data_IF_217752112862
#
_entry.id   IF_217752112862
#
_cell.length_a   1.000
_cell.length_b   1.000
_cell.length_c   1.000
_cell.angle_alpha   90.00
_cell.angle_beta   90.00
_cell.angle_gamma   90.00
#
_symmetry.space_group_name_H-M   'P 1'
#
loop_
_entity.id
_entity.type
_entity.pdbx_description
1 polymer ?
#
# COMPACT_ATOMS: atom_id res chain seq x y z
N UNK A 1 13.67 8.53 -5.68
CA UNK A 1 12.15 8.99 -5.34
C UNK A 1 11.37 7.86 -5.52
N UNK A 2 10.35 7.20 -4.79
CA UNK A 2 9.86 6.13 -4.38
C UNK A 2 8.30 6.15 -5.76
N UNK A 3 8.37 5.87 -6.75
CA UNK A 3 7.27 6.03 -7.44
C UNK A 3 5.81 5.29 -6.67
N UNK A 4 5.36 6.27 -5.53
CA UNK A 4 3.83 6.37 -5.32
C UNK A 4 3.23 6.55 -6.54
N UNK A 5 1.86 5.78 -6.64
CA UNK A 5 0.64 6.14 -7.41
C UNK A 5 -0.50 6.04 -6.60
N UNK A 6 -1.15 7.02 -6.15
CA UNK A 6 -2.26 7.32 -5.47
C UNK A 6 -3.88 6.90 -6.15
N UNK A 7 -4.67 6.44 -5.71
CA UNK A 7 -5.51 5.78 -6.92
C UNK A 7 -6.89 7.28 -6.14
N UNK A 8 -7.51 7.32 -7.17
CA UNK A 8 -8.85 7.74 -7.27
C UNK A 8 -9.85 6.86 -6.27
N UNK A 9 -9.96 5.80 -5.88
CA UNK A 9 -10.33 5.43 -5.10
C UNK A 9 -10.06 5.51 -2.94
N UNK A 10 -9.14 5.96 -3.42
CA UNK A 10 -8.40 6.83 -1.98
C UNK A 10 -8.91 7.98 -1.61
N UNK A 11 -9.03 8.96 -3.13
CA UNK A 11 -9.31 10.53 -2.59
C UNK A 11 -10.98 10.17 -2.64
N UNK A 12 -11.69 9.28 -3.23
CA UNK A 12 -13.36 9.09 -3.03
C UNK A 12 -13.18 8.76 -1.30
N UNK A 13 -12.57 7.47 -0.64
CA UNK A 13 -12.84 7.34 0.55
C UNK A 13 -11.98 8.41 1.45
N UNK A 14 -11.32 9.10 1.05
CA UNK A 14 -11.16 10.36 2.17
C UNK A 14 -12.23 11.33 1.82
N UNK A 15 -12.54 11.82 0.74
CA UNK A 15 -13.49 12.86 0.62
C UNK A 15 -14.89 12.25 1.24
N UNK A 16 -14.74 11.55 1.23
CA UNK A 16 -16.42 10.44 2.10
C UNK A 16 -16.39 10.88 3.34
N UNK A 17 -15.23 10.11 3.99
CA UNK A 17 -14.71 10.75 5.21
C UNK A 17 -14.76 11.94 6.00
N UNK A 18 -14.14 12.97 4.94
CA UNK A 18 -13.91 14.47 5.48
C UNK A 18 -15.61 14.71 5.27
N UNK A 19 -16.15 14.70 4.40
CA UNK A 19 -18.23 15.14 4.19
C UNK A 19 -18.75 14.33 5.22
N UNK A 20 -18.59 13.45 5.69
CA UNK A 20 -19.59 12.66 6.11
C UNK A 20 -20.67 11.56 5.78
N UNK A 21 -19.93 11.93 4.08
CA UNK A 21 -21.23 11.35 3.65
C UNK A 21 -21.17 9.90 3.26
N UNK A 22 -22.04 8.89 3.63
CA UNK A 22 -21.74 7.41 2.86
C UNK A 22 -20.99 6.71 2.25
N UNK A 23 -19.85 6.00 2.18
CA UNK A 23 -18.83 5.24 1.83
C UNK A 23 -19.59 4.29 0.87
N UNK A 24 -19.53 4.24 -0.67
CA UNK A 24 -19.88 2.71 -1.04
C UNK A 24 -19.17 2.84 -2.32
N UNK A 25 -18.27 1.45 -2.23
CA UNK A 25 -17.16 1.48 -2.87
C UNK A 25 -17.98 1.27 -4.23
N UNK A 26 -17.52 1.67 -5.26
CA UNK A 26 -17.71 1.81 -6.91
C UNK A 26 -17.33 0.41 -7.21
N UNK A 27 -18.42 -0.02 -8.65
CA UNK A 27 -18.30 -1.61 -9.10
C UNK A 27 -17.15 -1.72 -9.79
N UNK A 28 -16.77 -2.82 -9.45
CA UNK A 28 -15.19 -3.00 -10.15
C UNK A 28 -13.90 -2.67 -9.51
N UNK A 29 -13.91 -2.19 -8.69
CA UNK A 29 -12.96 -1.48 -7.59
C UNK A 29 -12.40 -1.88 -6.16
N UNK A 30 -13.09 -3.22 -6.19
CA UNK A 30 -12.22 -3.99 -5.26
C UNK A 30 -11.62 -5.08 -5.44
N UNK A 31 -10.95 -5.57 -4.74
CA UNK A 31 -10.33 -6.72 -4.11
C UNK A 31 -11.08 -7.99 -4.21
N UNK A 32 -12.15 -7.61 -3.39
CA UNK A 32 -13.23 -8.79 -2.98
C UNK A 32 -14.11 -8.96 -4.67
N UNK A 33 -14.32 -8.28 -5.58
CA UNK A 33 -14.90 -8.70 -6.71
C UNK A 33 -14.02 -9.05 -7.18
N UNK A 34 -12.71 -8.69 -7.51
CA UNK A 34 -11.39 -9.26 -8.54
C UNK A 34 -11.01 -11.01 -7.98
N UNK A 35 -11.31 -11.14 -6.98
CA UNK A 35 -11.11 -12.89 -6.20
C UNK A 35 -12.53 -13.18 -6.12
N UNK A 36 -13.16 -12.98 -6.14
CA UNK A 36 -14.77 -13.54 -5.56
C UNK A 36 -15.04 -14.05 -3.95
N UNK A 37 -14.90 -12.77 -3.50
CA UNK A 37 -14.34 -13.05 -2.32
C UNK A 37 -15.38 -12.21 -1.44
N UNK A 38 -16.49 -12.74 -0.84
CA UNK A 38 -17.10 -11.22 -0.68
C UNK A 38 -17.85 -10.70 -1.09
N UNK A 39 -17.97 -10.50 -2.37
CA UNK A 39 -18.04 -9.55 -3.33
C UNK A 39 -19.02 -8.65 -3.25
N UNK A 40 -20.56 -9.37 -3.05
CA UNK A 40 -21.82 -8.43 -2.40
C UNK A 40 -21.94 -7.77 -1.39
N UNK A 41 -20.82 -7.86 -0.33
CA UNK A 41 -21.16 -7.79 1.07
C UNK A 41 -20.33 -6.51 0.77
N UNK A 42 -21.54 -5.49 1.87
CA UNK A 42 -21.32 -4.19 1.79
C UNK A 42 -20.96 -3.90 2.90
N UNK A 43 -19.76 -3.05 3.04
CA UNK A 43 -19.23 -1.74 4.27
C UNK A 43 -20.03 -1.80 5.36
N UNK A 44 -21.23 -1.57 4.74
CA UNK A 44 -22.09 -0.59 5.83
C UNK A 44 -21.99 1.11 6.60
N UNK A 45 -22.20 1.22 7.55
CA UNK A 45 -21.56 2.34 8.41
C UNK A 45 -20.21 2.20 8.67
N UNK A 46 -19.29 1.69 8.47
CA UNK A 46 -17.66 1.58 8.96
C UNK A 46 -17.31 1.95 7.57
N UNK A 47 -16.14 3.13 7.69
CA UNK A 47 -15.26 3.28 6.73
C UNK A 47 -14.37 2.45 6.60
N UNK A 48 -13.90 2.26 5.53
CA UNK A 48 -12.91 1.24 5.31
C UNK A 48 -10.97 2.20 6.14
N UNK A 49 -10.77 1.21 6.51
CA UNK A 49 -9.18 1.75 6.81
C UNK A 49 -7.61 1.31 6.20
N UNK A 50 -6.88 2.29 6.30
CA UNK A 50 -5.67 1.89 5.86
C UNK A 50 -5.11 0.28 6.72
N UNK A 51 -5.12 -0.52 6.50
CA UNK A 51 -5.02 -1.83 6.98
C UNK A 51 -4.13 -3.14 6.70
N UNK A 52 -4.18 -2.91 5.44
CA UNK A 52 -3.56 -4.68 4.08
C UNK A 52 -2.55 -3.89 3.17
N UNK A 53 -1.87 -4.90 2.75
CA UNK A 53 -1.18 -4.44 1.60
C UNK A 53 -1.12 -5.79 1.29
N UNK A 54 -0.56 -6.12 -0.28
CA UNK A 54 -0.72 -6.77 -1.66
C UNK A 54 0.83 -6.11 -2.23
N UNK A 55 0.82 -7.75 -2.28
CA UNK A 55 2.13 -8.02 -3.16
C UNK A 55 2.19 -8.70 -5.09
N UNK A 56 2.21 -8.25 -5.49
CA UNK A 56 2.76 -8.50 -6.94
C UNK A 56 3.71 -8.65 -7.98
N UNK A 57 3.68 -9.30 -8.81
CA UNK A 57 5.37 -9.10 -9.83
C UNK A 57 4.74 -8.74 -11.26
N UNK A 58 3.99 -8.04 -11.71
CA UNK A 58 3.53 -7.63 -13.33
C UNK A 58 4.31 -6.42 -13.36
N UNK A 59 4.54 -6.05 -12.42
CA UNK A 59 5.21 -4.44 -12.28
C UNK A 59 6.42 -4.29 -12.29
N UNK A 60 6.93 -4.61 -13.16
CA UNK A 60 8.28 -4.55 -14.22
C UNK A 60 8.35 -5.37 -15.60
N UNK A 61 9.19 -4.83 -16.20
CA UNK A 61 9.74 -5.28 -17.35
C UNK A 61 11.27 -5.35 -17.94
N UNK A 62 11.76 -6.11 -18.25
CA UNK A 62 13.13 -6.36 -18.69
C UNK A 62 12.94 -5.88 -20.08
N UNK A 63 13.88 -4.68 -20.14
CA UNK A 63 14.12 -4.42 -21.80
C UNK A 63 15.90 -4.77 -22.18
N UNK A 64 16.17 -5.22 -23.36
CA UNK A 64 17.57 -5.28 -23.39
C UNK A 64 17.95 -3.85 -24.09
N UNK A 65 19.30 -3.37 -23.35
CA UNK A 65 19.35 -2.50 -23.65
C UNK A 65 20.26 -2.60 -24.89
N UNK A 66 20.58 -1.11 -25.93
CA UNK A 66 20.72 -0.76 -27.02
C UNK A 66 22.20 -0.40 -26.82
N UNK A 67 23.33 -1.43 -26.92
CA UNK A 67 24.34 -1.15 -26.51
C UNK A 67 24.94 -0.57 -28.47
N UNK A 68 24.98 0.99 -28.12
CA UNK A 68 25.87 1.34 -29.38
C UNK A 68 27.02 1.39 -29.80
N UNK A 69 27.79 1.32 -28.30
CA UNK A 69 29.02 1.03 -28.26
C UNK A 69 29.83 -0.38 -28.32
N UNK A 70 31.30 0.04 -29.40
CA UNK A 70 31.79 -1.40 -29.82
C UNK A 70 32.54 -2.18 -28.37
N UNK A 71 32.33 -2.73 -28.19
CA UNK A 71 32.54 -4.58 -27.12
C UNK A 71 31.78 -4.13 -25.74
N UNK A 72 30.86 -3.63 -25.94
CA UNK A 72 30.03 -3.55 -24.57
C UNK A 72 28.39 -4.90 -24.99
N UNK A 73 28.43 -5.42 -24.18
CA UNK A 73 27.23 -6.25 -24.16
C UNK A 73 25.96 -5.49 -24.04
N UNK A 74 24.88 -6.37 -24.83
CA UNK A 74 23.57 -5.58 -24.62
C UNK A 74 23.27 -6.05 -23.09
N UNK A 75 22.88 -5.78 -22.22
CA UNK A 75 22.80 -6.00 -20.72
C UNK A 75 20.73 -5.55 -20.64
N UNK A 76 20.24 -6.94 -20.37
CA UNK A 76 18.81 -6.14 -19.80
C UNK A 76 18.99 -5.38 -18.94
N UNK A 77 17.74 -4.35 -18.85
CA UNK A 77 17.45 -3.65 -17.69
C UNK A 77 16.40 -3.91 -16.91
N UNK A 78 15.62 -3.69 -15.78
CA UNK A 78 14.16 -3.64 -15.18
C UNK A 78 14.07 -2.50 -15.46
N UNK A 79 12.74 -2.26 -15.97
CA UNK A 79 11.66 -1.01 -16.20
C UNK A 79 10.83 -1.06 -15.39
N UNK A 80 9.76 0.07 -14.72
CA UNK A 80 9.11 -0.14 -13.97
C UNK A 80 7.79 0.15 -15.14
N UNK A 81 6.57 -0.46 -14.95
CA UNK A 81 5.61 -0.27 -15.51
C UNK A 81 4.67 0.38 -14.27
N UNK A 82 4.29 2.11 -15.04
CA UNK A 82 3.49 2.30 -14.12
C UNK A 82 1.93 2.83 -14.06
N UNK A 83 1.42 2.38 -12.95
CA UNK A 83 0.36 1.77 -12.90
C UNK A 83 -0.63 3.53 -12.81
N UNK A 84 -2.22 3.35 -13.52
CA UNK A 84 -2.55 4.58 -13.66
C UNK A 84 -3.52 5.18 -12.23
N UNK A 85 -3.97 5.83 -12.05
CA UNK A 85 -4.72 6.39 -10.43
C UNK A 85 -6.02 5.42 -10.42
N UNK A 86 -6.56 5.26 -11.91
CA UNK A 86 -8.04 4.58 -11.84
C UNK A 86 -7.78 3.03 -11.72
N UNK A 87 -6.71 2.75 -11.83
CA UNK A 87 -6.20 1.18 -11.78
C UNK A 87 -6.77 0.80 -10.10
N UNK A 88 -7.33 -0.87 -10.23
CA UNK A 88 -8.18 -0.95 -9.04
C UNK A 88 -7.43 -2.68 -8.39
N UNK A 89 -6.34 -2.74 -9.29
CA UNK A 89 -5.40 -3.71 -9.47
C UNK A 89 -4.24 -3.74 -9.28
N UNK A 90 -3.46 -4.67 -8.79
CA UNK A 90 -1.96 -4.63 -9.55
C UNK A 90 -1.89 -5.59 -10.36
N UNK A 91 -0.75 -5.51 -11.09
CA UNK A 91 -1.09 -6.15 -13.03
C UNK A 91 -0.77 -7.74 -12.40
N UNK A 92 -0.26 -8.31 -11.74
CA UNK A 92 -0.19 -9.52 -11.11
C UNK A 92 -0.27 -9.58 -9.89
N UNK A 93 -1.09 -10.13 -9.05
CA UNK A 93 -1.17 -10.43 -7.78
C UNK A 93 -0.18 -11.83 -7.21
N UNK A 94 0.58 -12.09 -6.78
CA UNK A 94 1.10 -13.26 -6.00
C UNK A 94 0.77 -12.89 -4.33
N UNK A 95 -0.03 -14.43 -3.97
CA UNK A 95 0.07 -14.67 -2.32
C UNK A 95 1.30 -14.51 -1.84
N UNK A 96 0.67 -13.71 -0.08
CA UNK A 96 2.20 -13.98 0.77
C UNK A 96 2.40 -15.63 1.36
N UNK A 97 1.20 -15.96 0.71
CA UNK A 97 1.25 -17.70 1.71
C UNK A 97 0.30 -18.55 0.61
N UNK A 98 0.95 -19.45 0.46
CA UNK A 98 -0.16 -20.95 0.32
C UNK A 98 -0.28 -21.99 0.89
N UNK A 99 -0.85 -22.66 1.28
CA UNK A 99 -1.09 -23.96 1.44
C UNK A 99 -2.19 -25.03 1.39
N UNK A 100 -1.74 -26.33 1.10
CA UNK A 100 -2.74 -27.67 0.92
C UNK A 100 -4.11 -27.27 1.77
N UNK A 101 -5.45 -27.44 1.59
CA UNK A 101 -6.38 -27.19 2.02
C UNK A 101 -7.13 -27.89 3.36
N UNK A 102 -6.18 -29.21 3.90
CA UNK A 102 -5.68 -29.92 4.63
C UNK A 102 -5.28 -29.11 5.90
N UNK A 103 -4.37 -27.81 5.68
CA UNK A 103 -3.29 -27.59 6.38
C UNK A 103 -3.62 -26.08 6.69
N UNK A 104 -4.68 -25.74 6.25
CA UNK A 104 -5.11 -24.26 6.40
C UNK A 104 -6.05 -24.46 8.04
N UNK A 105 -5.68 -23.92 8.96
CA UNK A 105 -6.19 -23.74 10.00
C UNK A 105 -6.34 -22.22 10.69
N UNK A 106 -7.30 -21.89 11.83
CA UNK A 106 -7.35 -20.52 12.72
C UNK A 106 -5.94 -20.49 12.71
N UNK A 107 -5.03 -20.91 12.92
CA UNK A 107 -3.76 -19.98 13.07
C UNK A 107 -3.12 -19.79 12.15
N UNK A 108 -3.29 -20.29 11.10
CA UNK A 108 -2.52 -19.91 9.75
C UNK A 108 -2.70 -18.42 9.28
N UNK A 109 -4.24 -18.26 9.18
CA UNK A 109 -5.10 -17.20 8.89
C UNK A 109 -4.67 -15.79 9.57
N UNK A 110 -4.07 -15.93 10.93
CA UNK A 110 -3.40 -14.67 11.57
C UNK A 110 -3.13 -13.65 10.80
N UNK A 111 -3.54 -12.12 11.08
CA UNK A 111 -3.17 -11.47 10.12
C UNK A 111 -2.90 -11.44 8.76
N UNK A 112 -3.87 -12.31 7.90
CA UNK A 112 -3.58 -12.32 6.34
C UNK A 112 -4.96 -12.35 6.03
N UNK A 113 -5.31 -11.83 4.64
CA UNK A 113 -7.07 -11.57 4.12
C UNK A 113 -6.95 -12.12 2.74
N UNK A 114 -7.85 -12.05 2.01
CA UNK A 114 -8.34 -12.09 0.96
C UNK A 114 -8.11 -13.98 0.40
N UNK A 115 -8.94 -14.49 1.06
CA UNK A 115 -8.42 -15.90 1.19
C UNK A 115 -9.54 -16.77 0.02
N UNK A 116 -8.28 -17.39 -0.95
CA UNK A 116 -9.26 -17.79 -2.06
C UNK A 116 -8.78 -19.29 -2.14
N UNK A 117 -9.74 -19.69 -2.43
CA UNK A 117 -9.24 -21.75 -2.93
C UNK A 117 -9.00 -21.50 -4.47
N UNK A 118 -7.92 -21.96 -4.42
CA UNK A 118 -7.26 -22.24 -5.96
C UNK A 118 -6.80 -24.25 -6.37
N UNK A 119 -7.03 -24.50 -7.83
CA UNK A 119 -6.61 -25.73 -7.57
C UNK A 119 -4.81 -25.84 -8.55
N UNK A 120 -4.12 -26.33 -8.39
CA UNK A 120 -2.38 -26.27 -8.92
C UNK A 120 -2.43 -28.01 -8.97
N UNK A 121 -2.36 -28.30 -10.15
CA UNK A 121 -1.77 -29.59 -10.30
C UNK A 121 -2.90 -30.55 -9.92
N UNK A 122 -3.95 -30.10 -9.71
CA UNK A 122 -4.89 -31.10 -9.79
C UNK A 122 -5.28 -31.16 -7.86
N UNK A 123 -4.44 -30.62 -7.26
CA UNK A 123 -4.32 -30.23 -5.35
C UNK A 123 -4.92 -28.73 -5.48
N UNK A 124 -6.07 -29.02 -4.42
CA UNK A 124 -6.75 -27.57 -3.61
C UNK A 124 -5.73 -27.22 -2.93
N UNK A 125 -5.58 -25.96 -3.09
CA UNK A 125 -4.77 -24.95 -2.30
C UNK A 125 -5.35 -23.71 -2.22
N UNK A 126 -5.32 -23.06 -0.63
CA UNK A 126 -5.79 -21.71 0.16
C UNK A 126 -4.01 -21.11 -0.21
N UNK A 127 -4.89 -19.64 -1.06
CA UNK A 127 -3.30 -19.06 -1.05
C UNK A 127 -4.34 -17.31 -0.59
N UNK A 128 -3.39 -17.02 0.52
CA UNK A 128 -4.14 -15.76 1.24
C UNK A 128 -3.24 -14.54 0.14
N UNK A 129 -3.91 -13.16 -0.17
CA UNK A 129 -3.43 -12.47 -1.27
C UNK A 129 -2.77 -10.85 -0.60
N UNK A 130 -3.61 -10.84 0.77
CA UNK A 130 -3.46 -9.96 1.76
C UNK A 130 -2.79 -10.29 2.82
N UNK A 131 -2.24 -9.15 3.35
CA UNK A 131 -1.39 -9.00 4.60
C UNK A 131 -1.77 -7.87 5.68
N UNK A 132 -1.46 -8.24 7.00
CA UNK A 132 -1.99 -6.84 8.14
C UNK A 132 -0.77 -6.37 8.10
N UNK A 133 -0.95 -4.47 8.11
CA UNK A 133 -0.01 -3.76 8.09
C UNK A 133 0.09 -3.44 9.77
N UNK A 134 1.89 -3.33 9.92
CA UNK A 134 1.90 -3.41 11.69
C UNK A 134 1.98 -1.49 11.82
N UNK A 135 1.16 -1.17 12.33
CA UNK A 135 0.53 -0.01 12.88
C UNK A 135 1.30 0.50 14.41
N UNK A 136 2.20 -0.68 14.72
CA UNK A 136 2.61 -0.08 16.51
C UNK A 136 3.66 0.76 16.08
N UNK A 137 3.54 1.70 17.09
CA UNK A 137 4.56 2.84 17.15
C UNK A 137 4.62 3.60 15.98
N UNK A 138 3.31 3.72 15.20
CA UNK A 138 3.47 4.47 14.30
C UNK A 138 2.30 5.75 14.77
N UNK A 139 3.03 7.30 14.76
CA UNK A 139 2.10 8.10 15.16
C UNK A 139 1.88 9.51 13.96
N UNK A 140 0.60 9.73 14.40
CA UNK A 140 0.33 11.26 13.04
C UNK A 140 1.40 12.35 13.59
N UNK A 141 2.04 13.04 13.30
CA UNK A 141 3.35 14.14 13.44
C UNK A 141 2.51 15.55 12.31
N UNK A 142 2.98 16.39 13.14
CA UNK A 142 2.41 17.67 12.17
C UNK A 142 3.95 17.88 12.42
N UNK A 143 4.31 18.74 10.91
CA UNK A 143 5.97 19.07 10.66
C UNK A 143 5.64 20.37 10.00
N UNK A 144 6.27 21.35 10.32
CA UNK A 144 6.83 22.39 9.57
C UNK A 144 8.27 22.03 8.62
N UNK A 145 8.10 22.10 7.21
CA UNK A 145 9.09 21.65 6.21
C UNK A 145 9.71 23.04 5.63
N UNK A 146 11.12 23.46 5.82
CA UNK A 146 11.92 24.83 5.46
C UNK A 146 12.36 24.17 4.10
N UNK A 147 12.20 24.79 3.30
CA UNK A 147 13.33 24.47 1.73
C UNK A 147 14.18 25.28 2.10
N UNK A 148 15.31 25.45 1.96
CA UNK A 148 16.67 26.55 1.64
C UNK A 148 17.47 26.11 1.04
N UNK A 149 18.21 26.19 -0.30
CA UNK A 149 19.30 25.71 -1.41
C UNK A 149 18.48 24.81 -1.61
N UNK A 150 17.51 23.99 -1.59
CA UNK A 150 17.40 22.42 -2.56
C UNK A 150 17.35 21.58 -0.81
N UNK A 151 17.85 21.63 0.12
CA UNK A 151 17.57 21.21 1.40
C UNK A 151 17.01 21.16 1.94
N UNK A 152 15.26 20.01 2.44
CA UNK A 152 14.41 20.15 3.03
C UNK A 152 14.61 20.01 4.01
N UNK A 153 14.52 20.76 5.59
CA UNK A 153 14.64 20.51 6.94
C UNK A 153 13.54 20.31 7.55
N UNK A 154 12.71 19.25 8.42
CA UNK A 154 11.93 19.25 8.97
C UNK A 154 11.66 19.26 10.63
N UNK A 155 10.21 20.34 11.13
CA UNK A 155 10.43 20.07 13.06
C UNK A 155 8.81 19.92 12.89
N UNK A 156 8.88 19.34 14.26
CA UNK A 156 7.79 19.17 15.01
C UNK A 156 6.87 20.97 14.26
N UNK A 157 5.44 20.94 13.95
CA UNK A 157 4.40 21.78 14.44
C UNK A 157 3.65 21.52 15.61
N UNK A 158 3.66 22.47 16.47
CA UNK A 158 2.94 22.99 17.67
C UNK A 158 2.29 24.06 17.17
N UNK A 159 0.76 23.59 17.44
CA UNK A 159 0.03 25.16 17.09
C UNK A 159 -0.03 25.67 18.45
N UNK A 160 0.06 27.66 18.02
CA UNK A 160 0.44 28.39 19.20
C UNK A 160 -0.71 29.10 19.50
N UNK A 161 -1.58 29.70 20.53
CA UNK A 161 -2.57 30.33 20.94
C UNK A 161 -2.73 32.06 19.92
N UNK A 162 -1.38 32.53 19.89
CA UNK A 162 -1.63 33.85 19.46
C UNK A 162 -1.17 33.44 17.87
N UNK A 163 -0.65 32.32 17.35
CA UNK A 163 -0.17 32.44 16.07
C UNK A 163 -1.23 31.58 14.93
N UNK A 164 -1.96 30.76 15.64
CA UNK A 164 -2.84 29.56 14.80
C UNK A 164 -4.36 29.28 15.36
N UNK A 165 -4.52 29.49 16.79
CA UNK A 165 -5.92 30.02 17.48
C UNK A 165 -6.69 31.13 17.10
N UNK A 166 -5.48 32.52 17.08
CA UNK A 166 -6.36 34.09 17.23
C UNK A 166 -5.31 34.59 16.21
N UNK A 167 -4.65 34.21 14.73
CA UNK A 167 -4.33 34.57 13.94
C UNK A 167 -4.75 36.00 13.47
N UNK A 168 -3.92 37.21 13.38
CA UNK A 168 -4.07 38.38 13.29
C UNK A 168 -3.70 38.42 11.79
N UNK A 169 -4.39 39.25 10.92
CA UNK A 169 -4.42 39.23 9.78
C UNK A 169 -3.21 40.16 8.89
N UNK A 170 -2.24 39.80 8.38
CA UNK A 170 -0.94 40.03 7.86
C UNK A 170 -1.46 41.53 7.20
N UNK A 171 -0.07 42.04 7.49
CA UNK A 171 -0.04 43.13 6.97
C UNK A 171 0.36 43.20 6.10
N UNK A 172 -0.07 43.66 4.45
CA UNK A 172 0.47 43.38 3.33
C UNK A 172 0.94 44.84 3.23
N UNK A 173 2.51 44.66 2.58
CA UNK A 173 2.82 46.37 1.86
C UNK A 173 2.23 46.88 0.78
N UNK A 174 2.45 48.39 0.82
CA UNK A 174 1.47 48.86 -0.34
C UNK A 174 2.45 49.54 -1.21
N UNK A 175 3.78 48.99 -0.93
CA UNK A 175 4.74 49.59 -2.13
C UNK A 175 6.15 48.09 -1.62
N UNK A 176 6.47 47.45 -2.88
CA UNK A 176 7.39 46.45 -2.64
C UNK A 176 6.71 44.97 -3.18
N UNK A 177 7.92 44.03 -3.34
CA UNK A 177 7.20 42.89 -3.76
C UNK A 177 6.84 42.31 -2.36
N UNK A 178 5.65 41.34 -2.31
CA UNK A 178 5.04 40.70 -1.08
C UNK A 178 6.24 39.21 -0.98
N UNK A 179 7.24 38.60 -1.06
CA UNK A 179 7.92 37.54 -0.92
C UNK A 179 7.28 36.43 -0.21
N UNK A 180 6.96 35.40 -0.80
CA UNK A 180 6.54 33.89 -0.50
C UNK A 180 7.89 33.08 -0.06
N UNK A 181 7.98 32.86 1.74
CA UNK A 181 8.90 31.75 1.55
C UNK A 181 8.88 30.26 1.41
N UNK A 182 9.77 29.16 1.28
CA UNK A 182 9.47 27.71 0.77
C UNK A 182 9.42 27.44 2.24
N UNK A 183 8.23 27.72 2.98
CA UNK A 183 7.70 27.04 4.01
C UNK A 183 6.38 26.31 4.04
N UNK A 184 6.58 24.86 4.05
CA UNK A 184 4.81 24.08 3.96
C UNK A 184 4.96 23.09 5.37
N UNK A 185 3.43 23.40 5.56
CA UNK A 185 3.27 22.03 6.38
C UNK A 185 3.22 20.71 6.23
N UNK A 186 3.38 19.68 6.88
CA UNK A 186 2.78 18.31 6.50
C UNK A 186 2.50 17.36 7.57
N UNK A 187 1.44 17.08 7.31
CA UNK A 187 1.19 15.61 8.05
C UNK A 187 2.01 14.50 7.84
N UNK A 188 2.40 13.93 8.70
CA UNK A 188 3.39 12.61 8.34
C UNK A 188 2.70 11.23 9.58
N UNK A 189 2.94 10.27 8.38
CA UNK A 189 2.36 9.12 9.33
C UNK A 189 3.73 7.84 8.35
N UNK A 190 4.46 8.04 9.42
CA UNK A 190 5.67 6.75 8.37
C UNK A 190 5.38 5.43 9.32
N UNK A 191 5.09 4.74 8.12
CA UNK A 191 4.62 3.11 8.08
C UNK A 191 5.94 2.27 7.52
N UNK A 192 6.72 1.51 8.27
CA UNK A 192 7.41 0.27 7.58
C UNK A 192 6.86 -0.67 7.49
N UNK A 193 7.04 -0.94 6.42
CA UNK A 193 6.40 -2.87 5.85
C UNK A 193 7.48 -3.54 5.82
N UNK A 194 7.58 -4.42 6.49
CA UNK A 194 9.02 -5.37 6.88
C UNK A 194 8.21 -6.98 6.53
N UNK A 195 8.70 -7.53 5.65
CA UNK A 195 8.75 -9.10 5.37
C UNK A 195 9.80 -9.95 6.24
N UNK A 196 9.37 -11.01 7.26
CA UNK A 196 10.05 -11.31 8.27
C UNK A 196 10.76 -12.90 7.08
N UNK A 197 12.11 -13.14 7.22
CA UNK A 197 12.60 -14.67 6.14
C UNK A 197 11.90 -15.59 5.96
N UNK A 198 10.69 -16.09 7.57
CA UNK A 198 9.59 -17.13 7.07
C UNK A 198 8.44 -16.76 5.87
N UNK A 199 8.05 -15.19 5.75
CA UNK A 199 7.14 -14.71 5.14
C UNK A 199 7.96 -14.49 3.66
N UNK A 200 9.43 -14.69 3.42
CA UNK A 200 9.95 -14.64 2.29
C UNK A 200 9.86 -15.86 1.62
N UNK A 201 10.07 -16.77 2.18
CA UNK A 201 10.14 -18.19 2.14
C UNK A 201 8.49 -18.67 1.62
N UNK A 202 7.82 -18.19 2.38
CA UNK A 202 6.55 -18.40 2.07
C UNK A 202 5.64 -18.26 0.56
N UNK A 203 6.17 -17.14 0.26
CA UNK A 203 6.21 -16.43 -1.57
C UNK A 203 6.74 -17.13 -2.35
N UNK A 204 8.43 -17.34 -1.72
CA UNK A 204 9.26 -18.25 -2.99
C UNK A 204 8.36 -19.87 -3.15
N UNK A 205 8.02 -20.52 -1.61
CA UNK A 205 7.01 -21.58 -1.79
C UNK A 205 6.03 -21.45 -2.57
N UNK A 206 5.12 -20.12 -2.33
CA UNK A 206 3.90 -19.97 -3.57
C UNK A 206 4.51 -19.74 -5.00
N UNK A 207 5.08 -19.30 -5.07
CA UNK A 207 5.58 -19.35 -6.54
C UNK A 207 6.31 -20.49 -7.18
N UNK A 208 6.73 -21.54 -6.48
CA UNK A 208 7.23 -22.34 -6.94
C UNK A 208 5.43 -23.65 -7.20
N UNK A 209 4.58 -23.29 -6.17
CA UNK A 209 3.54 -23.85 -6.77
C UNK A 209 2.45 -23.51 -7.87
N UNK A 210 2.74 -22.22 -7.97
CA UNK A 210 1.64 -21.37 -8.68
C UNK A 210 2.64 -21.59 -10.23
N UNK A 211 3.87 -21.40 -10.46
CA UNK A 211 5.16 -21.38 -11.68
C UNK A 211 5.38 -22.92 -11.86
N UNK A 212 6.25 -22.99 -11.28
CA UNK A 212 6.78 -24.31 -10.87
C UNK A 212 8.39 -23.95 -10.72
N UNK A 213 8.73 -22.56 -10.31
CA UNK A 213 9.99 -22.13 -10.07
C UNK A 213 9.61 -20.75 -9.39
N UNK A 214 10.75 -21.25 -7.71
CA UNK A 214 10.77 -19.66 -6.72
C UNK A 214 11.23 -18.39 -7.24
N UNK A 215 11.74 -19.15 -8.91
CA UNK A 215 12.87 -17.40 -9.37
C UNK A 215 11.48 -16.40 -9.56
N UNK A 216 10.31 -17.17 -9.82
CA UNK A 216 9.27 -15.62 -10.05
C UNK A 216 8.51 -14.83 -8.78
N UNK A 217 9.59 -15.17 -7.69
CA UNK A 217 9.18 -14.44 -6.54
C UNK A 217 9.86 -13.56 -6.61
N UNK A 218 9.32 -12.59 -7.31
CA UNK A 218 10.21 -11.10 -7.70
C UNK A 218 8.95 -10.06 -7.31
N UNK A 219 8.66 -9.40 -6.08
CA UNK A 219 7.94 -8.40 -5.38
C UNK A 219 8.21 -7.30 -6.54
N UNK A 220 7.62 -6.47 -7.39
CA UNK A 220 7.69 -5.63 -8.19
C UNK A 220 6.56 -4.70 -8.16
N UNK A 221 5.88 -4.91 -7.65
CA UNK A 221 4.50 -3.65 -6.81
C UNK A 221 3.97 -4.06 -5.52
N UNK A 222 3.81 -3.06 -4.88
CA UNK A 222 3.13 -3.11 -3.23
C UNK A 222 1.72 -2.63 -3.90
N UNK A 223 0.53 -2.94 -3.61
CA UNK A 223 -0.52 -2.40 -3.10
C UNK A 223 -1.26 -2.20 -1.49
N UNK A 224 -1.28 -0.51 -1.18
CA UNK A 224 -1.53 -0.76 0.06
C UNK A 224 -3.13 -0.93 -0.29
N UNK A 225 -4.06 -1.15 1.11
CA UNK A 225 -5.12 -1.73 0.80
C UNK A 225 -6.03 -1.06 2.16
N UNK A 226 -7.17 -0.50 1.61
CA UNK A 226 -8.16 -0.27 2.61
C UNK A 226 -9.19 -0.97 2.64
N UNK A 227 -9.59 -1.14 3.96
CA UNK A 227 -11.09 -2.63 3.88
C UNK A 227 -11.21 -2.12 5.29
N UNK A 228 -12.17 -3.45 5.54
CA UNK A 228 -13.05 -3.18 6.73
C UNK A 228 -12.86 -4.71 7.02
N UNK A 229 -12.37 -4.99 8.82
CA UNK A 229 -12.66 -6.07 9.02
C UNK A 229 -13.87 -6.87 9.16
N UNK A 230 -14.41 -7.89 8.03
CA UNK A 230 -15.48 -8.02 7.99
C UNK A 230 -16.29 -9.05 8.75
N UNK A 231 -17.64 -9.69 8.45
CA UNK A 231 -18.17 -10.79 9.24
C UNK A 231 -17.46 -12.19 9.09
N UNK A 232 -17.29 -13.12 10.33
CA UNK A 232 -16.75 -14.36 10.47
C UNK A 232 -17.20 -14.90 9.23
N UNK A 233 -16.30 -15.33 8.63
CA UNK A 233 -16.68 -16.87 7.57
C UNK A 233 -16.47 -17.89 8.18
N UNK A 234 -17.54 -18.94 8.28
CA UNK A 234 -16.84 -20.35 8.70
C UNK A 234 -16.14 -20.88 7.21
N UNK A 235 -15.21 -21.66 7.50
CA UNK A 235 -14.13 -22.32 6.53
C UNK A 235 -14.38 -23.83 6.83
N UNK A 236 -14.71 -24.30 5.50
CA UNK A 236 -15.19 -25.63 5.67
C UNK A 236 -13.93 -26.26 5.97
N UNK A 237 -13.60 -27.22 6.57
CA UNK A 237 -12.22 -28.16 6.44
C UNK A 237 -12.71 -29.62 5.92
N UNK A 238 -12.15 -29.83 5.20
CA UNK A 238 -12.40 -31.01 4.33
C UNK A 238 -11.78 -32.37 5.30
N UNK A 239 -12.76 -33.13 6.09
CA UNK A 239 -12.10 -34.46 6.11
C UNK A 239 -12.36 -34.63 7.77
N UNK A 240 -13.12 -33.80 8.77
CA UNK A 240 -13.75 -33.75 10.15
C UNK A 240 -14.64 -32.92 10.21
N UNK A 241 -15.77 -32.43 10.19
CA UNK A 241 -16.92 -32.23 11.22
C UNK A 241 -16.94 -30.86 11.88
N UNK A 242 -15.70 -30.10 11.61
CA UNK A 242 -15.69 -28.97 12.01
C UNK A 242 -14.87 -27.82 11.11
N UNK A 243 -15.89 -26.87 10.92
CA UNK A 243 -15.04 -25.65 10.44
C UNK A 243 -14.67 -24.49 11.52
N UNK A 244 -13.49 -23.70 11.10
CA UNK A 244 -13.30 -22.77 12.02
C UNK A 244 -13.93 -21.42 11.54
N UNK A 245 -13.88 -20.25 12.19
CA UNK A 245 -14.69 -19.35 11.75
C UNK A 245 -12.92 -18.14 11.52
N UNK A 246 -12.91 -17.37 10.65
CA UNK A 246 -12.14 -16.38 10.92
C UNK A 246 -12.84 -14.73 10.37
N UNK A 247 -12.03 -13.95 10.59
CA UNK A 247 -12.26 -12.84 10.16
C UNK A 247 -12.20 -12.27 8.53
N UNK A 248 -12.79 -12.08 7.38
CA UNK A 248 -12.26 -12.23 5.90
C UNK A 248 -12.53 -10.71 6.13
N UNK A 249 -11.77 -10.30 4.89
CA UNK A 249 -11.73 -8.53 4.62
C UNK A 249 -13.12 -7.97 3.56
N UNK A 250 -13.88 -7.14 4.03
CA UNK A 250 -14.73 -6.62 3.05
C UNK A 250 -14.17 -5.08 2.46
N UNK A 251 -14.73 -4.97 1.31
CA UNK A 251 -14.98 -3.39 0.40
C UNK A 251 -12.84 -3.01 0.41
N UNK A 252 -12.52 -4.68 0.58
CA UNK A 252 -10.98 -3.92 0.09
C UNK A 252 -10.12 -3.24 -1.28
N UNK A 253 -9.92 -2.20 -1.07
CA UNK A 253 -9.57 -1.01 -2.05
C UNK A 253 -8.49 -0.33 -2.06
N UNK A 254 -7.13 -0.89 -2.92
CA UNK A 254 -5.98 -0.33 -3.34
C UNK A 254 -5.91 0.81 -3.01
N UNK A 255 -5.44 2.11 -2.12
CA UNK A 255 -5.44 3.43 -1.68
C UNK A 255 -4.17 3.75 -2.63
N UNK A 256 -2.93 2.86 -2.78
CA UNK A 256 -1.79 3.17 -3.69
C UNK A 256 -1.10 2.77 -4.09
N UNK A 257 -0.48 2.40 -5.18
CA UNK A 257 0.32 1.74 -5.70
C UNK A 257 2.07 2.17 -5.14
N UNK A 258 2.89 1.05 -5.45
CA UNK A 258 4.24 1.63 -4.62
C UNK A 258 4.85 0.89 -5.95
N UNK A 259 5.90 0.95 -6.73
CA UNK A 259 7.05 0.13 -8.01
C UNK A 259 8.11 0.02 -6.55
N UNK A 260 8.31 -1.57 -6.65
CA UNK A 260 9.83 -1.47 -5.84
C UNK A 260 10.24 -3.04 -6.57
N UNK A 261 11.76 -3.23 -6.11
CA UNK A 261 12.09 -4.21 -6.85
C UNK A 261 13.09 -5.05 -5.82
N UNK A 262 11.89 -5.93 -5.41
CA UNK A 262 12.63 -7.49 -4.42
C UNK A 262 12.50 -8.73 -5.00
N UNK A 263 13.85 -8.93 -5.32
CA UNK A 263 13.95 -10.30 -5.92
C UNK A 263 14.06 -11.10 -4.76
N UNK A 264 13.50 -12.23 -4.18
CA UNK A 264 13.60 -12.94 -3.14
C UNK A 264 14.21 -13.93 -3.46
N UNK A 265 15.10 -14.63 -4.37
CA UNK A 265 16.01 -15.52 -4.61
C UNK A 265 17.26 -14.73 -3.88
N UNK A 266 17.30 -13.82 -3.94
CA UNK A 266 18.79 -13.24 -3.55
C UNK A 266 18.65 -12.60 -2.27
N UNK A 267 17.26 -12.22 -1.59
CA UNK A 267 17.40 -11.09 -1.11
C UNK A 267 16.19 -12.46 0.22
N UNK A 268 17.31 -13.34 0.77
CA UNK A 268 16.24 -13.62 2.35
C UNK A 268 16.21 -13.55 3.91
N UNK A 269 17.05 -12.17 3.67
CA UNK A 269 17.17 -11.45 5.23
C UNK A 269 16.54 -10.92 5.69
N UNK A 270 14.88 -10.61 5.10
CA UNK A 270 14.10 -9.85 5.40
C UNK A 270 14.11 -8.23 4.62
N UNK A 271 12.95 -7.69 3.84
CA UNK A 271 12.99 -6.82 2.70
C UNK A 271 12.20 -5.25 4.03
N UNK A 272 12.37 -4.26 4.02
CA UNK A 272 11.70 -2.87 4.99
C UNK A 272 11.57 -1.92 3.93
N UNK A 273 10.62 -1.26 3.58
CA UNK A 273 10.03 -0.21 3.30
C UNK A 273 9.58 1.05 4.12
N UNK A 274 10.27 2.16 3.92
CA UNK A 274 9.40 3.24 4.87
C UNK A 274 8.19 4.04 3.90
N UNK A 275 7.68 3.99 4.42
CA UNK A 275 6.51 4.48 3.49
C UNK A 275 5.64 6.01 4.18
N UNK A 276 5.88 7.00 3.87
CA UNK A 276 4.78 8.30 4.45
C UNK A 276 3.31 8.44 3.95
N UNK A 277 2.54 7.94 4.47
CA UNK A 277 0.77 8.00 4.12
C UNK A 277 0.33 9.43 4.21
N UNK A 278 1.27 10.26 4.88
CA UNK A 278 0.94 11.95 5.20
C UNK A 278 0.47 12.08 3.81
N UNK A 279 -0.25 14.02 4.58
CA UNK A 279 -0.30 14.70 3.64
C UNK A 279 0.50 16.30 3.71
N UNK A 280 1.08 17.17 2.66
CA UNK A 280 0.95 17.83 2.65
C UNK A 280 0.83 19.43 2.07
N UNK A 281 0.66 20.26 2.96
CA UNK A 281 -0.37 21.23 2.28
C UNK A 281 1.10 22.81 2.36
N UNK A 282 0.75 23.49 1.01
CA UNK A 282 1.84 24.98 1.00
C UNK A 282 1.64 25.98 2.28
N UNK A 283 2.25 26.39 3.30
CA UNK A 283 2.05 27.76 3.54
C UNK A 283 2.16 29.48 3.43
N UNK A 284 1.43 30.09 3.57
CA UNK A 284 1.54 31.22 3.32
C UNK A 284 1.89 32.16 4.47
N UNK A 285 3.35 32.33 3.79
CA UNK A 285 4.46 33.43 5.31
C UNK A 285 5.19 34.36 4.62
N UNK A 286 4.15 35.56 5.07
CA UNK A 286 4.53 36.77 4.52
C UNK A 286 5.68 37.70 5.35
N UNK A 287 6.87 37.80 4.84
CA UNK A 287 7.74 38.44 5.47
C UNK A 287 8.13 39.79 5.05
N UNK A 288 8.54 40.97 5.54
CA UNK A 288 8.72 41.87 4.89
C UNK A 288 10.31 41.97 4.91
N UNK A 289 10.91 41.99 3.87
CA UNK A 289 11.65 42.44 3.70
C UNK A 289 12.62 43.80 4.06
N UNK A 290 13.72 43.69 4.65
CA UNK A 290 14.59 45.10 5.27
C UNK A 290 15.03 45.84 4.16
#
# INVERSE_FOLDING_TARGET
>A
MENITRTIYSSHLQTSLLTGLPFVAPANSTLNQKFDIQASVLVGNNFPKLQYFTIGNGGHRFIMGTSTAPGQPALPKPEPIQHRTTDAALFNHIPFKILELNEDTSAESVGYGLRVVRTFDNRPYVCYYAKELNWQNVAVELETQVTDNGVTTSSPFVPTVADNLNPTPPALANTGTNVTTGESTSVSAKLTITLTPQECDNIKHACEVIYGDEGYAIISELGLVTAVKGPLVTVPVSGSGGGYTYNEIIGSQISAFISTFYPLMFNNNGNSTVIDVGCAEPLLSLTNAP
#
